data_IF_352161614425
#
_entry.id   IF_352161614425
#
_cell.length_a   1.000
_cell.length_b   1.000
_cell.length_c   1.000
_cell.angle_alpha   90.00
_cell.angle_beta   90.00
_cell.angle_gamma   90.00
#
_symmetry.space_group_name_H-M   'P 1'
#
loop_
_entity.id
_entity.type
_entity.pdbx_description
1 polymer ?
#
# COMPACT_ATOMS: atom_id res chain seq x y z
N UNK A 1 75.26 32.34 72.50
CA UNK A 1 75.77 31.94 71.61
C UNK A 1 74.70 30.82 70.05
N UNK A 2 74.09 31.28 69.31
CA UNK A 2 74.13 31.39 68.02
C UNK A 2 73.60 29.59 67.47
N UNK A 3 72.56 29.29 67.04
CA UNK A 3 72.37 29.37 66.19
C UNK A 3 71.01 28.96 65.32
N UNK A 4 69.77 30.04 65.39
CA UNK A 4 68.85 29.76 64.95
C UNK A 4 69.42 29.79 63.46
N UNK A 5 68.28 29.81 62.69
CA UNK A 5 68.12 29.82 61.11
C UNK A 5 68.67 28.52 60.03
N UNK A 6 68.44 27.47 60.21
CA UNK A 6 68.72 26.34 59.06
C UNK A 6 67.78 25.38 58.66
N UNK A 7 66.59 25.46 60.39
CA UNK A 7 65.49 24.53 60.02
C UNK A 7 64.06 25.11 59.18
N UNK A 8 64.14 26.17 59.38
CA UNK A 8 63.22 26.71 58.45
C UNK A 8 63.24 26.91 56.62
N UNK A 9 63.78 27.21 56.25
CA UNK A 9 64.10 27.09 54.67
C UNK A 9 64.23 25.78 54.39
N UNK A 10 64.24 24.28 54.91
CA UNK A 10 63.75 23.16 54.60
C UNK A 10 62.70 22.35 54.45
N UNK A 11 61.80 23.34 55.47
CA UNK A 11 60.64 22.58 55.59
C UNK A 11 59.46 24.15 54.79
N UNK A 12 60.13 25.40 54.10
CA UNK A 12 59.74 25.84 53.17
C UNK A 12 59.28 25.47 51.82
N UNK A 13 60.57 25.16 51.34
CA UNK A 13 60.63 24.38 49.84
C UNK A 13 60.26 22.80 49.92
N UNK A 14 59.93 22.45 50.70
CA UNK A 14 59.27 21.10 50.80
C UNK A 14 57.79 21.02 51.14
N UNK A 15 56.89 22.82 51.58
CA UNK A 15 55.96 23.05 51.22
C UNK A 15 55.30 23.91 49.74
N UNK A 16 56.20 24.37 49.16
CA UNK A 16 56.21 24.96 47.96
C UNK A 16 56.12 23.94 46.70
N UNK A 17 56.73 22.20 47.33
CA UNK A 17 56.41 21.16 46.76
C UNK A 17 55.52 20.96 46.17
N UNK A 18 54.79 20.53 47.95
CA UNK A 18 53.32 20.64 47.94
C UNK A 18 52.09 21.51 47.59
N UNK A 19 52.67 22.67 47.21
CA UNK A 19 51.78 23.56 47.30
C UNK A 19 51.13 23.39 45.69
N UNK A 20 53.32 23.54 45.12
CA UNK A 20 52.97 23.16 43.18
C UNK A 20 52.28 21.82 43.01
N UNK A 21 52.46 20.81 43.77
CA UNK A 21 51.70 19.59 42.85
C UNK A 21 50.27 19.41 43.33
N UNK A 22 49.84 20.28 44.20
CA UNK A 22 48.39 20.40 44.28
C UNK A 22 47.72 21.11 43.47
N UNK A 23 48.42 22.76 42.96
CA UNK A 23 47.79 23.63 42.09
C UNK A 23 48.10 22.88 40.32
N UNK A 24 49.29 22.24 40.45
CA UNK A 24 49.38 21.38 39.07
C UNK A 24 48.37 19.85 38.84
N UNK A 25 48.10 19.59 39.98
CA UNK A 25 46.69 18.65 39.67
C UNK A 25 45.28 19.23 39.87
N UNK A 26 45.03 20.52 40.45
CA UNK A 26 44.03 21.09 40.16
C UNK A 26 44.09 21.58 38.55
N UNK A 27 44.79 21.78 38.43
CA UNK A 27 44.80 22.65 36.63
C UNK A 27 44.55 20.87 35.63
N UNK A 28 45.44 19.69 36.07
CA UNK A 28 44.80 18.67 35.17
C UNK A 28 43.29 18.47 35.28
N UNK A 29 42.78 18.80 36.71
CA UNK A 29 41.08 18.25 36.69
C UNK A 29 40.67 19.74 36.41
N UNK A 30 40.99 20.77 35.84
CA UNK A 30 40.36 21.49 35.25
C UNK A 30 40.01 21.07 33.67
N UNK A 31 41.46 20.89 32.86
CA UNK A 31 41.68 20.44 31.83
C UNK A 31 40.34 19.49 31.50
N UNK A 32 40.77 18.31 31.88
CA UNK A 32 40.24 16.80 32.22
C UNK A 32 38.72 17.46 32.14
N UNK A 33 38.03 18.15 32.77
CA UNK A 33 36.55 18.66 33.29
C UNK A 33 35.89 19.40 31.96
N UNK A 34 36.93 20.10 31.71
CA UNK A 34 36.37 21.05 30.12
C UNK A 34 36.47 20.10 29.11
N UNK A 35 37.27 19.59 29.11
CA UNK A 35 37.41 18.48 28.29
C UNK A 35 36.09 17.67 27.59
N UNK A 36 35.96 16.79 28.99
CA UNK A 36 34.55 16.08 29.13
C UNK A 36 33.68 16.57 28.80
N UNK A 37 33.06 17.55 29.25
CA UNK A 37 32.14 18.81 28.83
C UNK A 37 31.77 18.64 27.34
N UNK A 38 32.64 19.08 26.77
CA UNK A 38 33.35 19.37 25.32
C UNK A 38 32.93 18.20 24.23
N UNK A 39 33.14 16.75 25.19
CA UNK A 39 33.07 15.94 24.62
C UNK A 39 31.51 15.33 24.64
N UNK A 40 31.04 15.65 25.53
CA UNK A 40 29.41 15.51 25.97
C UNK A 40 29.07 15.72 25.05
N UNK A 41 28.86 17.50 25.03
CA UNK A 41 27.93 17.97 23.79
C UNK A 41 27.84 17.61 22.76
N UNK A 42 29.12 17.20 22.10
CA UNK A 42 29.37 16.70 20.84
C UNK A 42 28.58 14.92 20.23
N UNK A 43 28.57 14.66 21.84
CA UNK A 43 28.37 13.24 21.74
C UNK A 43 26.30 13.12 21.41
N UNK A 44 25.73 14.33 22.29
CA UNK A 44 24.03 14.50 21.91
C UNK A 44 24.33 14.59 20.92
N UNK A 45 23.42 13.48 20.39
CA UNK A 45 22.99 12.50 19.06
C UNK A 45 22.21 14.24 18.42
N UNK A 46 22.80 14.91 17.24
CA UNK A 46 21.91 16.00 16.11
C UNK A 46 20.34 14.73 16.01
N UNK A 47 19.13 15.39 16.58
CA UNK A 47 17.61 14.72 15.86
C UNK A 47 17.77 14.50 14.43
N UNK A 48 17.58 13.03 13.82
CA UNK A 48 17.57 12.68 12.54
C UNK A 48 16.68 13.95 11.68
N UNK A 49 17.04 14.01 10.90
CA UNK A 49 16.35 15.19 10.01
C UNK A 49 15.05 14.48 8.95
N UNK A 50 13.85 14.54 9.34
CA UNK A 50 12.89 13.71 8.29
C UNK A 50 12.68 14.38 7.16
N UNK A 51 12.53 12.94 6.32
CA UNK A 51 12.69 12.82 5.14
C UNK A 51 11.57 13.67 4.36
N UNK A 52 11.95 13.99 3.30
CA UNK A 52 10.39 14.71 2.52
C UNK A 52 9.37 13.75 1.75
N UNK A 53 7.96 13.44 2.31
CA UNK A 53 7.02 12.66 1.73
C UNK A 53 7.38 12.69 0.01
N UNK A 54 6.79 12.10 -0.22
CA UNK A 54 7.07 11.54 -1.87
C UNK A 54 5.75 11.88 -2.13
N UNK A 55 5.52 12.40 -3.15
CA UNK A 55 4.80 12.66 -4.10
C UNK A 55 4.24 11.27 -4.66
N UNK A 56 2.63 11.35 -5.04
CA UNK A 56 2.02 9.96 -5.51
C UNK A 56 0.65 10.81 -5.87
N UNK A 57 0.27 9.72 -7.10
CA UNK A 57 -1.02 9.95 -8.21
C UNK A 57 -1.89 9.32 -7.33
N UNK A 58 -2.82 10.00 -6.54
CA UNK A 58 -4.09 8.73 -6.09
C UNK A 58 -5.66 9.13 -6.90
N UNK A 59 -6.37 8.29 -7.14
CA UNK A 59 -7.47 8.57 -7.29
C UNK A 59 -8.51 7.92 -6.16
N UNK A 60 -9.65 8.44 -5.91
CA UNK A 60 -10.46 8.69 -5.05
C UNK A 60 -11.22 7.14 -5.61
N UNK A 61 -11.80 5.98 -5.38
CA UNK A 61 -12.40 4.54 -5.92
C UNK A 61 -12.90 4.54 -4.66
N UNK A 62 -14.91 4.67 -5.25
CA UNK A 62 -16.30 4.29 -5.13
C UNK A 62 -16.81 3.37 -5.39
N UNK A 63 -17.13 2.39 -4.87
CA UNK A 63 -18.02 1.61 -4.66
C UNK A 63 -18.95 1.05 -5.87
N UNK A 64 -18.87 0.62 -6.88
CA UNK A 64 -19.97 0.12 -7.88
C UNK A 64 -20.46 -1.26 -8.34
N UNK A 65 -21.16 -1.40 -8.90
CA UNK A 65 -21.73 -2.90 -9.45
C UNK A 65 -20.63 -3.40 -10.69
N UNK A 66 -19.93 -3.82 -10.46
CA UNK A 66 -19.03 -4.56 -11.62
C UNK A 66 -19.87 -6.26 -12.17
N UNK A 67 -19.86 -6.08 -13.62
CA UNK A 67 -20.54 -7.21 -14.00
C UNK A 67 -19.60 -7.99 -15.38
N UNK A 68 -19.15 -9.30 -14.49
CA UNK A 68 -18.47 -9.66 -15.78
C UNK A 68 -19.52 -10.55 -17.17
N UNK A 69 -19.37 -10.59 -18.37
CA UNK A 69 -20.46 -10.78 -19.19
C UNK A 69 -19.13 -12.03 -20.03
N UNK A 70 -19.67 -12.38 -21.05
CA UNK A 70 -19.02 -13.57 -21.78
C UNK A 70 -20.49 -13.73 -22.47
N UNK A 71 -19.88 -12.85 -24.52
CA UNK A 71 -20.69 -12.98 -25.28
C UNK A 71 -20.90 -14.88 -25.85
N UNK A 72 -22.31 -15.06 -26.53
CA UNK A 72 -22.03 -16.54 -27.14
C UNK A 72 -23.26 -15.78 -28.65
N UNK A 73 -23.03 -16.74 -29.05
CA UNK A 73 -23.79 -17.44 -30.36
C UNK A 73 -24.80 -18.23 -30.40
N UNK A 74 -25.91 -17.90 -31.07
CA UNK A 74 -27.03 -18.76 -30.66
C UNK A 74 -28.18 -18.41 -31.95
N UNK A 75 -29.10 -19.37 -32.09
CA UNK A 75 -30.04 -19.51 -32.50
C UNK A 75 -31.18 -19.26 -31.68
N UNK A 76 -32.65 -18.56 -32.08
CA UNK A 76 -33.94 -18.69 -31.56
C UNK A 76 -34.42 -19.88 -31.90
N UNK A 77 -34.95 -20.86 -31.02
CA UNK A 77 -35.90 -22.16 -31.55
C UNK A 77 -37.54 -22.21 -30.90
N UNK A 78 -37.94 -22.53 -31.65
CA UNK A 78 -39.65 -22.49 -31.09
C UNK A 78 -39.79 -24.34 -29.32
N UNK A 79 -39.82 -23.54 -28.91
CA UNK A 79 -40.34 -24.76 -27.10
C UNK A 79 -41.13 -26.21 -28.34
N UNK A 80 -42.07 -25.74 -28.78
CA UNK A 80 -43.05 -26.33 -29.68
C UNK A 80 -43.19 -26.38 -31.77
N UNK A 81 -42.40 -27.15 -32.17
CA UNK A 81 -42.83 -27.17 -33.76
C UNK A 81 -43.78 -28.15 -33.68
N UNK A 82 -44.80 -27.91 -35.43
CA UNK A 82 -45.23 -29.52 -35.91
C UNK A 82 -45.16 -28.97 -36.95
N UNK A 83 -44.53 -30.07 -38.06
CA UNK A 83 -44.51 -30.29 -39.19
C UNK A 83 -46.23 -31.04 -39.63
N UNK A 84 -46.39 -29.78 -40.36
CA UNK A 84 -47.79 -30.46 -41.19
C UNK A 84 -47.81 -31.21 -42.56
N UNK A 85 -48.14 -32.22 -42.59
CA UNK A 85 -48.41 -33.11 -43.73
C UNK A 85 -49.54 -33.71 -43.93
N UNK A 86 -49.70 -33.33 -45.65
CA UNK A 86 -50.67 -34.48 -46.03
C UNK A 86 -50.94 -35.55 -46.15
N UNK A 87 -51.54 -36.79 -45.54
CA UNK A 87 -51.68 -38.01 -45.41
C UNK A 87 -52.10 -38.71 -46.93
N UNK A 88 -52.64 -37.99 -48.29
CA UNK A 88 -52.37 -38.58 -49.37
C UNK A 88 -51.87 -37.37 -50.66
N UNK A 89 -51.51 -38.32 -51.43
CA UNK A 89 -50.66 -37.28 -52.44
C UNK A 89 -51.62 -36.79 -53.53
N UNK A 90 -51.97 -35.49 -53.20
CA UNK A 90 -52.80 -34.99 -54.15
C UNK A 90 -52.22 -33.26 -54.44
N UNK A 91 -52.65 -32.76 -55.97
CA UNK A 91 -52.38 -30.97 -55.76
C UNK A 91 -53.45 -30.22 -54.72
N UNK A 92 -52.38 -29.62 -54.24
CA UNK A 92 -52.89 -28.20 -53.31
C UNK A 92 -53.70 -27.56 -54.22
N UNK A 93 -55.15 -26.95 -53.76
CA UNK A 93 -56.20 -26.62 -54.12
C UNK A 93 -56.31 -25.09 -53.49
N UNK A 94 -56.03 -25.17 -52.87
CA UNK A 94 -55.87 -23.86 -51.98
C UNK A 94 -54.87 -23.77 -50.58
N UNK A 95 -54.78 -22.98 -50.10
CA UNK A 95 -54.12 -22.22 -49.14
C UNK A 95 -54.94 -21.18 -48.41
N UNK A 96 -55.07 -21.67 -46.91
CA UNK A 96 -56.39 -20.89 -46.40
C UNK A 96 -55.78 -19.53 -45.72
N UNK A 97 -54.25 -20.20 -44.97
CA UNK A 97 -53.73 -18.92 -44.37
C UNK A 97 -52.69 -18.85 -45.21
N UNK A 98 -51.82 -17.34 -44.13
CA UNK A 98 -50.30 -16.59 -44.77
C UNK A 98 -49.68 -16.56 -43.47
N UNK A 99 -48.64 -16.92 -43.65
CA UNK A 99 -47.39 -16.67 -42.88
C UNK A 99 -47.28 -16.25 -41.90
N UNK A 100 -47.18 -16.35 -40.42
CA UNK A 100 -47.24 -15.54 -39.45
C UNK A 100 -48.61 -15.87 -38.87
N UNK A 101 -49.68 -15.99 -39.23
CA UNK A 101 -50.85 -15.91 -38.76
C UNK A 101 -51.50 -17.27 -38.17
N UNK A 102 -52.01 -17.06 -36.71
CA UNK A 102 -52.46 -18.01 -35.51
C UNK A 102 -53.53 -19.22 -36.63
N UNK A 103 -53.70 -20.14 -35.95
CA UNK A 103 -54.17 -21.36 -36.35
C UNK A 103 -54.21 -22.00 -34.55
N UNK A 104 -55.63 -22.68 -34.73
CA UNK A 104 -56.02 -23.49 -33.78
C UNK A 104 -56.16 -24.60 -34.29
N UNK A 105 -56.03 -25.71 -33.44
CA UNK A 105 -56.07 -27.39 -33.93
C UNK A 105 -57.58 -27.43 -34.36
N UNK A 106 -57.65 -28.42 -35.52
CA UNK A 106 -58.32 -28.44 -36.26
C UNK A 106 -58.65 -27.72 -37.14
N UNK A 107 -58.22 -26.37 -37.14
CA UNK A 107 -58.27 -25.90 -38.59
C UNK A 107 -58.09 -25.74 -39.91
N UNK A 108 -58.71 -26.49 -40.84
CA UNK A 108 -58.45 -26.06 -42.35
C UNK A 108 -57.41 -25.56 -43.11
N UNK A 109 -56.42 -26.06 -43.20
CA UNK A 109 -55.55 -25.22 -43.11
C UNK A 109 -54.94 -25.08 -45.21
N UNK A 110 -55.24 -26.50 -45.12
CA UNK A 110 -54.85 -26.42 -47.32
C UNK A 110 -56.35 -27.34 -47.55
N UNK A 111 -57.06 -27.58 -48.53
CA UNK A 111 -57.53 -28.01 -49.35
C UNK A 111 -56.66 -28.69 -50.48
N UNK A 112 -56.64 -29.89 -50.95
CA UNK A 112 -56.31 -30.77 -52.04
C UNK A 112 -57.62 -30.86 -52.69
N UNK A 113 -56.91 -31.07 -54.16
CA UNK A 113 -57.71 -31.20 -55.56
C UNK A 113 -58.37 -32.71 -55.32
N UNK A 114 -59.51 -33.19 -55.45
CA UNK A 114 -60.35 -34.11 -55.47
C UNK A 114 -59.75 -35.62 -55.96
#
# INVERSE_FOLDING_TARGET
MTTDHKQDRKRMRIWQKLVAGVLLLALIGLVVFFGVHRIQERLKSTPPVPRPPLAVETMQVDPGPFTVTRPYTGSIVATRRALISARVSARVKRVRYREGETVKKGNLLITLDD
#
